data_IF_182538947253
#
_entry.id   IF_182538947253
#
_cell.length_a   1.000
_cell.length_b   1.000
_cell.length_c   1.000
_cell.angle_alpha   90.00
_cell.angle_beta   90.00
_cell.angle_gamma   90.00
#
_symmetry.space_group_name_H-M   'P 1'
#
loop_
_entity.id
_entity.type
_entity.pdbx_description
1 polymer ?
#
# COMPACT_ATOMS: atom_id res chain seq x y z
N UNK A 1 -10.08 19.59 -0.72
CA UNK A 1 -10.29 18.89 0.42
C UNK A 1 -9.54 17.76 0.95
N UNK A 2 -9.49 17.52 2.66
CA UNK A 2 -8.89 16.84 3.33
C UNK A 2 -9.42 16.06 3.90
N UNK A 3 -8.32 14.70 4.27
CA UNK A 3 -9.10 13.41 4.48
C UNK A 3 -8.01 13.13 5.79
N UNK A 4 -8.44 12.88 6.94
CA UNK A 4 -7.94 12.15 8.12
C UNK A 4 -7.66 10.66 8.06
N UNK A 5 -6.65 9.90 8.23
CA UNK A 5 -6.55 8.54 8.16
C UNK A 5 -5.35 8.54 9.30
N UNK A 6 -5.57 7.37 10.13
CA UNK A 6 -4.69 6.71 10.93
C UNK A 6 -3.03 6.06 10.32
N UNK A 7 -3.36 5.60 9.07
CA UNK A 7 -2.60 5.61 7.83
C UNK A 7 -2.91 5.50 6.43
N UNK A 8 -1.52 6.06 5.65
CA UNK A 8 -1.63 6.27 4.36
C UNK A 8 -1.02 5.54 3.78
N UNK A 9 -1.09 4.82 2.48
CA UNK A 9 -0.57 3.91 1.67
C UNK A 9 -0.07 4.14 -0.01
N UNK A 10 1.07 4.31 -0.42
CA UNK A 10 1.28 5.09 -1.71
C UNK A 10 1.21 3.87 -2.79
N UNK A 11 0.69 3.51 -3.83
CA UNK A 11 0.48 2.71 -4.62
C UNK A 11 -0.31 1.41 -4.07
N UNK A 12 -1.50 0.71 -4.94
CA UNK A 12 -2.31 -0.38 -4.62
C UNK A 12 -1.78 -1.55 -5.60
N UNK A 13 -0.38 -1.78 -5.70
CA UNK A 13 0.06 -2.87 -6.38
C UNK A 13 0.39 -4.13 -5.14
N UNK A 14 0.93 -5.39 -5.51
CA UNK A 14 0.32 -6.03 -4.88
C UNK A 14 0.72 -5.91 -3.62
N UNK A 15 2.15 -5.10 -2.93
CA UNK A 15 2.42 -4.99 -1.53
C UNK A 15 1.69 -3.77 -1.04
N UNK A 16 1.49 -2.84 -1.95
CA UNK A 16 0.34 -1.58 -0.69
C UNK A 16 -1.07 -2.42 -0.83
N UNK A 17 -2.02 -2.74 -1.50
CA UNK A 17 -3.05 -3.26 -1.44
C UNK A 17 -2.88 -4.84 -0.15
N UNK A 18 -1.52 -5.36 -0.10
CA UNK A 18 -1.90 -6.53 0.76
C UNK A 18 -1.60 -5.49 2.31
N UNK A 19 -1.02 -4.55 2.25
CA UNK A 19 -0.59 -4.05 3.94
C UNK A 19 -1.70 -3.18 4.00
N UNK A 20 -2.34 -2.76 3.16
CA UNK A 20 -3.14 -1.81 3.18
C UNK A 20 -4.96 -2.25 4.00
N UNK A 21 -5.34 -4.13 3.22
CA UNK A 21 -5.60 -4.90 3.57
C UNK A 21 -5.60 -5.59 5.27
N UNK A 22 -4.45 -5.86 5.55
CA UNK A 22 -4.03 -6.15 6.72
C UNK A 22 -4.20 -5.31 7.85
N UNK A 23 -3.75 -3.64 7.37
CA UNK A 23 -3.58 -3.11 8.37
C UNK A 23 -5.30 -2.09 8.61
N UNK A 24 -6.29 -2.53 7.90
CA UNK A 24 -7.99 -1.78 7.72
C UNK A 24 -8.28 -3.56 8.43
N UNK A 25 -8.20 -4.64 8.29
CA UNK A 25 -8.77 -6.23 9.36
C UNK A 25 -8.24 -5.83 10.39
N UNK A 26 -7.31 -4.84 10.55
CA UNK A 26 -6.95 -4.60 12.01
C UNK A 26 -6.90 -3.39 12.63
N UNK A 27 -8.43 -2.69 12.34
CA UNK A 27 -9.13 -1.75 13.32
C UNK A 27 -8.38 -0.23 12.56
N UNK A 28 -7.51 -0.57 11.81
CA UNK A 28 -6.92 1.11 11.30
C UNK A 28 -7.74 1.55 10.21
N UNK A 29 -7.86 3.29 10.54
CA UNK A 29 -8.72 4.18 9.26
C UNK A 29 -7.79 4.09 8.44
N UNK A 30 -7.39 3.30 7.15
CA UNK A 30 -6.67 3.05 5.95
C UNK A 30 -7.05 4.38 4.53
N UNK A 31 -6.39 5.00 4.44
CA UNK A 31 -6.74 5.57 2.86
C UNK A 31 -5.08 5.14 2.14
N UNK A 32 -5.58 4.66 0.92
CA UNK A 32 -4.75 4.46 -0.19
C UNK A 32 -4.85 5.51 -1.53
N UNK A 33 -3.65 6.04 -2.25
CA UNK A 33 -3.41 6.82 -2.91
C UNK A 33 -3.01 5.72 -4.08
N UNK A 34 -3.07 5.78 -5.55
CA UNK A 34 -2.04 5.45 -6.46
C UNK A 34 -2.33 6.35 -7.69
N UNK A 35 -1.46 6.44 -8.76
CA UNK A 35 -0.99 7.50 -9.66
C UNK A 35 -2.18 6.74 -10.92
N UNK A 36 -2.26 5.60 -11.01
CA UNK A 36 -3.33 5.37 -12.26
C UNK A 36 -4.89 5.35 -11.99
N UNK A 37 -5.59 5.58 -13.10
CA UNK A 37 -7.10 5.50 -12.54
C UNK A 37 -7.43 3.97 -11.92
N UNK A 38 -9.01 4.60 -11.61
CA UNK A 38 -9.61 3.44 -10.75
C UNK A 38 -9.94 2.61 -12.09
N UNK A 39 -10.00 1.18 -11.46
CA UNK A 39 -10.19 0.15 -12.69
C UNK A 39 -11.15 -0.56 -11.70
N UNK A 40 -11.61 -1.16 -12.21
CA UNK A 40 -13.55 -2.60 -11.84
C UNK A 40 -12.50 -3.23 -11.68
N UNK A 41 -12.67 -4.59 -11.03
CA UNK A 41 -11.63 -5.72 -10.62
C UNK A 41 -12.39 -6.64 -11.75
N UNK A 42 -13.23 -6.52 -11.66
CA UNK A 42 -13.76 -7.53 -13.07
C UNK A 42 -13.71 -7.11 -14.71
N UNK A 43 -13.05 -5.82 -14.72
CA UNK A 43 -12.48 -5.41 -16.05
C UNK A 43 -11.08 -5.86 -16.40
N UNK A 44 -10.43 -6.07 -15.45
CA UNK A 44 -9.08 -6.30 -15.45
C UNK A 44 -8.65 -7.84 -15.69
N UNK A 45 -7.58 -7.93 -16.33
CA UNK A 45 -6.97 -9.25 -16.77
C UNK A 45 -6.13 -10.14 -15.35
N UNK A 46 -6.53 -11.22 -14.60
CA UNK A 46 -5.72 -11.64 -13.47
C UNK A 46 -4.38 -11.26 -13.29
N UNK A 47 -3.54 -10.73 -12.56
CA UNK A 47 -2.58 -10.69 -12.05
C UNK A 47 -1.77 -11.62 -12.67
N UNK A 48 -0.51 -12.00 -13.65
CA UNK A 48 0.18 -12.66 -14.42
C UNK A 48 1.61 -12.83 -14.41
N UNK A 49 2.74 -13.44 -13.58
CA UNK A 49 4.06 -13.29 -13.58
C UNK A 49 4.95 -12.94 -14.43
N UNK A 50 4.57 -13.72 -15.28
CA UNK A 50 5.14 -13.96 -17.13
C UNK A 50 4.24 -12.40 -17.73
N UNK A 51 4.08 -11.99 -18.11
CA UNK A 51 3.47 -10.33 -18.35
C UNK A 51 4.12 -9.43 -17.51
N UNK A 52 3.96 -9.33 -16.14
CA UNK A 52 4.75 -8.74 -15.17
C UNK A 52 6.52 -8.56 -15.41
N UNK A 53 6.79 -10.01 -15.43
CA UNK A 53 8.17 -9.99 -15.53
C UNK A 53 8.10 -8.90 -17.16
N UNK A 54 7.93 -9.59 -17.81
CA UNK A 54 7.91 -8.74 -19.17
C UNK A 54 7.70 -7.30 -19.43
N UNK A 55 6.95 -6.37 -18.11
CA UNK A 55 6.90 -5.28 -18.41
C UNK A 55 7.26 -4.58 -17.22
N UNK A 56 8.25 -4.98 -15.97
CA UNK A 56 8.67 -4.42 -15.00
C UNK A 56 10.30 -4.47 -15.34
N UNK A 57 11.05 -4.44 -16.49
CA UNK A 57 12.11 -3.91 -16.61
C UNK A 57 12.85 -3.08 -16.51
N UNK A 58 11.75 -1.64 -16.52
CA UNK A 58 12.28 -0.35 -16.95
C UNK A 58 11.74 0.71 -15.54
N UNK A 59 11.73 0.95 -14.90
CA UNK A 59 10.61 1.49 -13.71
C UNK A 59 10.69 1.65 -12.50
N UNK A 60 11.92 0.89 -11.58
CA UNK A 60 11.99 1.21 -10.03
C UNK A 60 13.36 2.10 -10.23
N UNK A 61 13.11 3.12 -10.84
CA UNK A 61 14.21 4.08 -10.31
C UNK A 61 14.56 4.66 -8.91
N UNK A 62 15.33 3.76 -8.48
CA UNK A 62 15.46 3.49 -6.91
C UNK A 62 16.20 5.12 -6.46
N UNK A 63 15.35 6.18 -6.44
CA UNK A 63 16.33 7.59 -5.88
C UNK A 63 16.52 7.34 -4.82
N UNK A 64 17.87 6.93 -3.98
CA UNK A 64 18.22 6.95 -2.93
C UNK A 64 18.44 8.17 -2.13
N UNK A 65 17.19 8.68 -1.76
CA UNK A 65 16.74 9.73 -0.50
C UNK A 65 17.65 9.04 0.78
N UNK A 66 19.27 9.51 1.35
CA UNK A 66 19.11 9.28 2.55
C UNK A 66 18.29 8.92 3.68
N UNK A 67 18.10 7.64 4.42
CA UNK A 67 17.40 7.07 4.91
C UNK A 67 17.07 8.67 6.19
N UNK A 68 16.49 9.23 5.91
CA UNK A 68 15.32 10.17 6.97
C UNK A 68 15.04 9.45 7.57
N UNK A 69 15.24 8.84 8.87
CA UNK A 69 14.60 8.37 9.90
C UNK A 69 13.53 8.60 10.22
N UNK A 70 12.54 8.05 9.48
CA UNK A 70 11.33 8.22 10.12
C UNK A 70 10.93 7.95 11.43
N UNK A 71 10.62 8.76 12.75
CA UNK A 71 10.30 8.76 13.81
C UNK A 71 9.72 7.45 13.76
N UNK A 72 10.09 6.28 14.35
CA UNK A 72 9.15 5.43 15.09
C UNK A 72 7.77 5.82 15.56
N UNK A 73 7.04 5.89 14.54
CA UNK A 73 5.90 5.67 15.86
C UNK A 73 5.87 4.57 16.82
N UNK A 74 5.57 5.35 18.41
CA UNK A 74 5.57 4.88 19.53
C UNK A 74 4.33 3.57 18.91
N UNK A 75 4.34 2.96 18.01
CA UNK A 75 2.74 1.58 17.90
C UNK A 75 3.03 1.30 19.14
N UNK A 76 2.14 1.40 20.13
CA UNK A 76 1.55 0.98 21.28
C UNK A 76 0.96 -1.02 20.62
N UNK A 77 1.74 -1.59 21.97
CA UNK A 77 1.67 -2.90 21.92
C UNK A 77 0.64 -3.02 20.82
N UNK A 78 0.67 -4.24 19.27
CA UNK A 78 -0.25 -4.99 19.04
C UNK A 78 -0.72 -5.52 20.11
N UNK A 79 -1.71 -5.54 20.76
CA UNK A 79 -2.46 -6.25 22.29
C UNK A 79 -3.51 -5.84 22.45
N UNK A 80 -4.18 -6.55 21.92
CA UNK A 80 -5.90 -6.41 22.53
C UNK A 80 -6.84 -7.46 21.59
N UNK A 81 -7.23 -8.16 22.36
CA UNK A 81 -8.65 -9.15 22.09
C UNK A 81 -9.65 -8.73 21.62
N UNK A 82 -10.57 -9.48 20.74
CA UNK A 82 -11.57 -8.72 20.03
C UNK A 82 -12.82 -8.63 21.37
N UNK A 83 -13.48 -7.72 21.32
CA UNK A 83 -15.23 -7.77 21.85
C UNK A 83 -16.11 -7.43 20.92
#
# INVERSE_FOLDING_TARGET
MTIDTDVLVVGSGAGGATTAMMLAEAGRRVTVVEEGPWVDPDEVEPFCWRRWSASTATRVRRRRSAPRRWPTPRVAAWGGAPR
#
